data_IF_433922358394
#
_entry.id   IF_433922358394
#
_cell.length_a   1.000
_cell.length_b   1.000
_cell.length_c   1.000
_cell.angle_alpha   90.00
_cell.angle_beta   90.00
_cell.angle_gamma   90.00
#
_symmetry.space_group_name_H-M   'P 1'
#
loop_
_entity.id
_entity.type
_entity.pdbx_description
1 polymer ?
#
# COMPACT_ATOMS: atom_id res chain seq x y z
N UNK A 1 1.47 36.76 -48.01
CA UNK A 1 1.36 36.81 -46.14
C UNK A 1 0.50 36.23 -46.12
N UNK A 2 0.42 34.98 -45.22
CA UNK A 2 0.89 35.01 -43.46
C UNK A 2 -0.77 35.34 -42.98
N UNK A 3 -1.53 34.55 -42.21
CA UNK A 3 -1.37 33.74 -41.59
C UNK A 3 -2.33 32.84 -41.15
N UNK A 4 -2.85 31.46 -41.55
CA UNK A 4 -3.51 30.67 -41.07
C UNK A 4 -3.29 29.56 -40.18
N UNK A 5 -1.78 29.38 -39.94
CA UNK A 5 -1.35 28.45 -38.42
C UNK A 5 -1.82 29.21 -37.41
N UNK A 6 -2.76 30.16 -37.00
CA UNK A 6 -3.26 30.14 -35.48
C UNK A 6 -4.04 28.79 -35.21
N UNK A 7 -4.74 28.25 -35.75
CA UNK A 7 -5.81 27.10 -35.03
C UNK A 7 -4.74 25.83 -34.97
N UNK A 8 -3.81 25.87 -35.20
CA UNK A 8 -2.71 24.48 -35.02
C UNK A 8 -1.77 24.94 -33.59
N UNK A 9 -2.38 26.01 -32.81
CA UNK A 9 -1.82 26.44 -31.38
C UNK A 9 -2.80 26.50 -30.30
N UNK A 10 -4.04 25.48 -30.20
CA UNK A 10 -4.58 25.23 -29.21
C UNK A 10 -3.59 24.00 -28.14
N UNK A 11 -2.78 25.14 -28.11
CA UNK A 11 -2.32 25.07 -26.25
C UNK A 11 -2.96 23.56 -25.54
N UNK A 12 -2.24 22.86 -26.12
CA UNK A 12 -2.59 20.99 -25.67
C UNK A 12 -1.35 21.28 -24.49
N UNK A 13 -1.50 22.39 -23.44
CA UNK A 13 -0.74 22.85 -21.86
C UNK A 13 -1.94 21.55 -21.25
N UNK A 14 -2.36 20.68 -21.72
CA UNK A 14 -2.25 19.65 -20.67
C UNK A 14 -1.28 19.50 -19.61
N UNK A 15 -1.65 19.64 -18.66
CA UNK A 15 -0.76 19.42 -17.44
C UNK A 15 -0.96 17.74 -16.95
N UNK A 16 0.24 17.48 -17.71
CA UNK A 16 0.19 15.86 -17.60
C UNK A 16 0.61 15.52 -16.13
N UNK A 17 0.81 16.52 -15.05
CA UNK A 17 1.12 15.97 -14.02
C UNK A 17 -0.22 15.44 -12.81
N UNK A 18 -1.03 15.87 -13.52
CA UNK A 18 -2.28 15.16 -12.45
C UNK A 18 -2.66 13.91 -12.56
N UNK A 19 -2.47 13.44 -14.14
CA UNK A 19 -2.39 11.89 -14.38
C UNK A 19 -1.71 10.93 -13.81
N UNK A 20 -0.36 11.14 -13.51
CA UNK A 20 0.89 10.41 -13.03
C UNK A 20 0.50 10.49 -11.39
N UNK A 21 0.45 11.18 -11.00
CA UNK A 21 -0.41 11.55 -9.44
C UNK A 21 -1.14 10.64 -8.56
N UNK A 22 -1.95 10.76 -9.78
CA UNK A 22 -3.97 9.87 -9.65
C UNK A 22 -2.93 8.40 -9.55
N UNK A 23 -2.10 7.68 -10.39
CA UNK A 23 -1.63 6.30 -10.42
C UNK A 23 -0.90 6.35 -9.86
N UNK A 24 0.19 6.80 -9.13
CA UNK A 24 1.01 6.95 -8.12
C UNK A 24 0.59 6.58 -6.96
N UNK A 25 -0.58 7.26 -6.46
CA UNK A 25 -1.34 7.10 -5.57
C UNK A 25 -1.75 5.45 -5.23
N UNK A 26 -3.40 5.37 -6.43
CA UNK A 26 -3.39 3.92 -6.91
C UNK A 26 -2.58 2.48 -6.45
N UNK A 27 -1.04 3.03 -6.60
CA UNK A 27 -0.47 1.85 -6.98
C UNK A 27 0.28 1.32 -5.16
N UNK A 28 0.60 3.15 -4.75
CA UNK A 28 0.78 2.96 -2.94
C UNK A 28 -0.64 1.89 -2.19
N UNK A 29 -1.91 2.26 -2.47
CA UNK A 29 -2.94 1.78 -2.01
C UNK A 29 -3.27 0.26 -2.57
N UNK A 30 -2.83 -0.29 -3.74
CA UNK A 30 -2.66 -1.89 -4.08
C UNK A 30 -2.52 -2.43 -2.89
N UNK A 31 -0.94 -1.77 -2.69
CA UNK A 31 0.28 -2.20 -1.51
C UNK A 31 -0.36 -2.53 -0.47
N UNK A 32 -0.84 -1.29 0.29
CA UNK A 32 -1.83 -1.80 1.49
C UNK A 32 -2.62 -2.46 1.86
N UNK A 33 -3.09 -2.76 0.31
CA UNK A 33 -4.05 -4.46 0.51
C UNK A 33 -3.30 -5.92 0.72
N UNK A 34 -2.51 -5.83 0.23
CA UNK A 34 -1.25 -6.68 0.47
C UNK A 34 -1.18 -6.83 2.50
N UNK A 35 -1.27 -5.98 3.27
CA UNK A 35 -0.95 -5.41 4.63
C UNK A 35 -2.62 -6.52 5.12
N UNK A 36 -3.43 -6.32 4.83
CA UNK A 36 -4.36 -6.58 5.28
C UNK A 36 -4.93 -8.03 4.88
N UNK A 37 -3.86 -8.18 4.19
CA UNK A 37 -4.30 -10.33 3.68
C UNK A 37 -3.11 -10.88 4.64
N UNK A 38 -1.83 -10.00 4.92
CA UNK A 38 -1.56 -10.64 6.01
C UNK A 38 -1.47 -10.41 7.51
N UNK A 39 -2.15 -9.81 7.55
CA UNK A 39 -2.57 -9.83 9.53
C UNK A 39 -4.21 -10.64 9.21
N UNK A 40 -4.92 -11.42 8.24
CA UNK A 40 -5.77 -12.27 8.01
C UNK A 40 -5.17 -13.43 8.37
N UNK A 41 -4.17 -14.04 7.41
CA UNK A 41 -2.95 -15.12 8.09
C UNK A 41 -2.62 -14.64 9.12
N UNK A 42 -2.29 -13.99 9.87
CA UNK A 42 -1.29 -14.01 10.94
C UNK A 42 -2.28 -14.68 12.50
N UNK A 43 -4.08 -13.79 12.05
CA UNK A 43 -5.10 -14.31 12.58
C UNK A 43 -5.13 -15.73 12.78
N UNK A 44 -5.43 -16.50 11.23
CA UNK A 44 -5.42 -17.48 10.86
C UNK A 44 -4.93 -18.86 11.19
N UNK A 45 -3.11 -18.29 11.55
CA UNK A 45 -2.44 -18.92 12.33
C UNK A 45 -2.50 -18.89 13.43
N UNK A 46 -2.46 -18.13 14.51
CA UNK A 46 -3.22 -17.76 15.87
C UNK A 46 -4.39 -19.05 16.01
N UNK A 47 -5.07 -18.88 15.37
CA UNK A 47 -6.36 -19.62 15.90
C UNK A 47 -6.00 -21.31 15.49
N UNK A 48 -5.28 -21.47 14.85
CA UNK A 48 -5.06 -22.96 14.27
C UNK A 48 -3.95 -23.20 15.17
N UNK A 49 -2.92 -22.81 15.35
CA UNK A 49 -2.06 -22.98 16.65
C UNK A 49 -2.59 -23.04 17.51
N UNK A 50 -3.27 -21.94 18.05
CA UNK A 50 -3.84 -22.38 19.62
C UNK A 50 -5.04 -23.08 19.53
N UNK A 51 -5.14 -23.77 18.73
CA UNK A 51 -6.92 -25.02 18.93
C UNK A 51 -5.92 -26.32 18.85
N UNK A 52 -4.40 -26.37 18.34
CA UNK A 52 -3.70 -27.84 17.94
C UNK A 52 -3.08 -27.76 19.40
N UNK A 53 -2.35 -26.69 20.27
CA UNK A 53 -1.80 -26.67 21.63
C UNK A 53 -2.07 -25.55 22.17
N UNK A 54 -2.94 -25.69 22.97
CA UNK A 54 -3.48 -24.36 23.90
C UNK A 54 -2.70 -24.06 25.22
N UNK A 55 -1.46 -25.25 25.34
CA UNK A 55 -0.45 -24.47 26.27
C UNK A 55 0.71 -23.87 25.93
N UNK A 56 0.76 -23.74 24.66
CA UNK A 56 1.77 -22.25 23.79
C UNK A 56 1.42 -21.24 23.48
N UNK A 57 -0.03 -21.10 24.31
CA UNK A 57 -0.69 -19.83 23.55
C UNK A 57 -0.22 -18.80 23.79
N UNK A 58 0.59 -18.34 24.94
CA UNK A 58 1.28 -17.03 24.69
C UNK A 58 2.42 -16.84 24.47
N UNK A 59 3.15 -18.04 23.86
CA UNK A 59 4.52 -17.70 23.04
C UNK A 59 3.84 -17.65 21.59
N UNK A 60 2.96 -18.35 20.89
CA UNK A 60 2.33 -18.18 19.97
C UNK A 60 1.56 -16.74 19.82
N UNK A 61 0.72 -16.29 20.65
CA UNK A 61 0.16 -14.84 20.56
C UNK A 61 1.28 -13.43 20.67
N UNK A 62 2.34 -13.68 21.60
CA UNK A 62 3.55 -12.77 21.43
C UNK A 62 4.43 -13.04 20.13
N UNK A 63 4.28 -14.29 19.06
CA UNK A 63 5.11 -13.95 18.29
C UNK A 63 4.39 -13.30 17.32
N UNK A 64 2.65 -13.85 17.34
CA UNK A 64 2.08 -12.69 16.10
C UNK A 64 1.58 -11.45 16.24
N UNK A 65 1.86 -11.15 17.73
CA UNK A 65 1.65 -9.99 18.09
C UNK A 65 3.23 -8.77 17.23
N UNK A 66 4.57 -9.60 17.55
CA UNK A 66 5.68 -9.18 17.27
C UNK A 66 5.62 -8.84 15.43
N UNK A 67 4.80 -9.71 14.66
CA UNK A 67 4.62 -9.80 13.52
C UNK A 67 3.79 -8.79 13.16
N UNK A 68 2.63 -9.14 13.27
CA UNK A 68 1.58 -7.64 13.27
C UNK A 68 2.40 -6.32 13.25
N UNK A 69 3.12 -6.10 14.53
CA UNK A 69 3.93 -4.80 14.78
C UNK A 69 4.42 -4.57 13.49
N UNK A 70 5.61 -5.71 12.81
CA UNK A 70 6.21 -5.69 11.83
C UNK A 70 5.77 -5.18 10.77
N UNK A 71 4.36 -5.78 10.33
CA UNK A 71 4.07 -5.67 9.40
C UNK A 71 3.32 -4.16 9.09
N UNK A 72 2.40 -3.74 10.75
CA UNK A 72 2.42 -2.25 10.18
C UNK A 72 3.96 -1.03 9.90
N UNK A 73 4.65 -1.58 10.79
CA UNK A 73 6.00 -0.63 10.19
C UNK A 73 6.16 -0.67 9.20
N UNK A 74 6.32 -1.66 8.14
CA UNK A 74 6.29 -1.87 7.06
C UNK A 74 5.13 -1.69 5.79
N UNK A 75 4.00 -1.62 6.42
CA UNK A 75 2.99 -0.71 5.68
C UNK A 75 3.11 0.89 6.15
N UNK A 76 3.72 1.72 7.04
CA UNK A 76 3.84 2.83 7.81
C UNK A 76 5.00 3.72 6.43
N UNK A 77 6.41 2.72 6.52
CA UNK A 77 7.32 2.43 5.85
C UNK A 77 7.26 2.95 4.11
N UNK A 78 6.38 2.26 4.01
CA UNK A 78 6.09 2.29 2.34
C UNK A 78 5.05 3.07 1.87
N UNK A 79 4.17 3.77 3.35
CA UNK A 79 3.62 5.25 2.56
C UNK A 79 4.92 6.23 2.34
N UNK A 80 5.43 5.99 4.25
CA UNK A 80 6.35 7.34 3.66
C UNK A 80 7.16 7.49 2.93
N UNK A 81 7.78 6.57 2.54
CA UNK A 81 8.36 6.43 1.26
C UNK A 81 7.87 6.60 0.06
N UNK A 82 6.75 6.58 -0.03
CA UNK A 82 5.81 7.16 -1.39
C UNK A 82 5.88 8.89 -1.11
N UNK A 83 5.34 8.98 0.19
CA UNK A 83 4.97 10.27 0.69
C UNK A 83 6.30 11.74 0.54
N UNK A 84 7.41 11.20 0.69
CA UNK A 84 8.50 11.65 0.35
C UNK A 84 9.21 12.10 -0.81
N UNK A 85 9.19 10.91 -1.79
CA UNK A 85 9.37 10.94 -2.90
C UNK A 85 8.04 11.83 -3.98
#
# INVERSE_FOLDING_TARGET
MKEDNSCINHKSGVRHDSGIASLSAAIALMSVGGVAQGIGNLFSALVLGTSRNPSIKDELFTYTLIGMGFLEFLGKFLSLFFFLD
#
